data_IF_722578140218
#
_entry.id   IF_722578140218
#
_cell.length_a   1.000
_cell.length_b   1.000
_cell.length_c   1.000
_cell.angle_alpha   90.00
_cell.angle_beta   90.00
_cell.angle_gamma   90.00
#
_symmetry.space_group_name_H-M   'P 1'
#
loop_
_entity.id
_entity.type
_entity.pdbx_description
1 polymer ?
#
# COMPACT_ATOMS: atom_id res chain seq x y z
N UNK A 1 -27.02 -18.67 -68.68
CA UNK A 1 -27.23 -19.56 -67.44
C UNK A 1 -25.28 -19.34 -66.71
N UNK A 2 -25.88 -18.86 -65.78
CA UNK A 2 -24.53 -18.90 -64.38
C UNK A 2 -25.21 -18.54 -63.68
N UNK A 3 -25.13 -19.98 -62.46
CA UNK A 3 -24.55 -20.40 -61.46
C UNK A 3 -24.86 -20.00 -60.30
N UNK A 4 -24.95 -20.87 -59.44
CA UNK A 4 -25.23 -20.75 -57.92
C UNK A 4 -24.31 -20.09 -57.04
N UNK A 5 -24.75 -19.27 -56.38
CA UNK A 5 -24.00 -19.34 -54.92
C UNK A 5 -24.86 -18.82 -53.75
N UNK A 6 -25.13 -19.68 -52.44
CA UNK A 6 -25.84 -19.16 -51.94
C UNK A 6 -24.87 -18.19 -50.52
N UNK A 7 -25.16 -17.17 -49.81
CA UNK A 7 -23.98 -16.74 -48.96
C UNK A 7 -24.86 -16.47 -47.42
N UNK A 8 -25.40 -17.46 -46.99
CA UNK A 8 -25.88 -17.78 -45.03
C UNK A 8 -24.08 -17.08 -44.66
N UNK A 9 -24.52 -15.91 -44.03
CA UNK A 9 -23.83 -15.67 -42.70
C UNK A 9 -22.65 -15.68 -42.39
N UNK A 10 -21.88 -14.15 -42.12
CA UNK A 10 -21.21 -14.44 -41.10
C UNK A 10 -20.91 -12.73 -40.10
N UNK A 11 -21.68 -13.17 -38.84
CA UNK A 11 -21.01 -12.64 -37.54
C UNK A 11 -20.54 -11.52 -37.48
N UNK A 12 -21.33 -10.21 -37.03
CA UNK A 12 -21.02 -9.16 -36.49
C UNK A 12 -20.06 -9.18 -35.07
N UNK A 13 -19.81 -8.22 -34.76
CA UNK A 13 -19.05 -7.53 -32.94
C UNK A 13 -17.27 -8.21 -32.80
N UNK A 14 -16.76 -7.23 -33.58
CA UNK A 14 -15.89 -6.83 -33.16
C UNK A 14 -15.58 -6.11 -31.80
N UNK A 15 -14.76 -6.81 -30.47
CA UNK A 15 -14.76 -6.11 -29.49
C UNK A 15 -13.67 -6.26 -29.01
N UNK A 16 -13.09 -5.09 -29.15
CA UNK A 16 -11.73 -4.81 -28.95
C UNK A 16 -11.56 -4.34 -27.44
N UNK A 17 -10.93 -5.60 -26.89
CA UNK A 17 -10.71 -5.35 -25.74
C UNK A 17 -9.74 -4.20 -25.70
N UNK A 18 -9.62 -2.80 -25.43
CA UNK A 18 -8.42 -2.43 -24.72
C UNK A 18 -8.13 -2.78 -23.73
N UNK A 19 -7.22 -3.58 -23.47
CA UNK A 19 -6.01 -4.44 -22.57
C UNK A 19 -5.26 -3.14 -22.46
N UNK A 20 -6.03 -1.84 -21.60
CA UNK A 20 -5.17 -0.96 -21.01
C UNK A 20 -3.76 -1.77 -19.89
N UNK A 21 -2.82 -1.63 -20.64
CA UNK A 21 -1.16 -2.16 -19.57
C UNK A 21 -1.23 -1.14 -18.96
N UNK A 22 -1.90 -0.47 -18.52
CA UNK A 22 -1.74 0.87 -17.78
C UNK A 22 -1.40 0.33 -16.60
N UNK A 23 0.57 0.19 -16.85
CA UNK A 23 1.59 -0.06 -15.85
C UNK A 23 0.83 -0.06 -14.09
N UNK A 24 0.47 -0.28 -13.47
CA UNK A 24 -0.50 -0.55 -12.31
C UNK A 24 0.94 0.08 -11.06
N UNK A 25 1.40 1.19 -11.11
CA UNK A 25 2.07 2.12 -10.02
C UNK A 25 0.71 1.99 -9.07
N UNK A 26 0.56 1.41 -8.33
CA UNK A 26 0.16 0.82 -7.16
C UNK A 26 0.11 1.76 -5.86
N UNK A 27 -0.38 2.98 -5.33
CA UNK A 27 -0.42 3.46 -4.54
C UNK A 27 0.32 2.50 -3.26
N UNK A 28 1.57 3.26 -2.54
CA UNK A 28 2.07 2.67 -1.35
C UNK A 28 0.70 2.65 -0.24
N UNK A 29 0.24 1.79 0.05
CA UNK A 29 -0.30 1.36 1.07
C UNK A 29 0.22 0.98 2.60
N UNK A 30 -0.02 1.57 3.67
CA UNK A 30 -0.13 0.55 5.27
C UNK A 30 -0.97 0.03 5.85
N UNK A 31 -1.09 -1.68 6.13
CA UNK A 31 -2.18 -2.28 6.25
C UNK A 31 -1.90 -2.41 7.94
N UNK A 32 -2.81 -1.53 8.69
CA UNK A 32 -2.43 -2.20 10.35
C UNK A 32 -2.78 -3.42 10.65
N UNK A 33 -1.49 -4.23 11.63
CA UNK A 33 -1.85 -5.25 11.67
C UNK A 33 -2.65 -5.98 12.60
N UNK A 34 -3.17 -7.39 12.86
CA UNK A 34 -4.07 -7.35 13.96
C UNK A 34 -2.77 -7.05 15.40
N UNK A 35 -3.26 -6.87 16.58
CA UNK A 35 -2.99 -6.81 17.94
C UNK A 35 -2.03 -5.13 17.98
N UNK A 36 -2.68 -4.39 17.30
CA UNK A 36 -2.84 -2.70 17.16
C UNK A 36 -3.32 -2.60 18.80
N UNK A 37 -2.79 -1.49 19.36
CA UNK A 37 -3.16 -1.10 20.68
C UNK A 37 -2.91 0.55 20.76
N UNK A 38 -3.20 1.07 21.53
CA UNK A 38 -2.84 2.33 22.17
C UNK A 38 -1.07 2.41 22.46
N UNK A 39 -0.52 1.28 22.84
CA UNK A 39 0.39 1.45 23.24
C UNK A 39 1.52 0.83 21.99
N UNK A 40 1.03 -0.45 21.24
CA UNK A 40 1.35 -1.11 20.07
C UNK A 40 0.78 -0.71 18.52
N UNK A 41 1.84 -0.18 17.77
CA UNK A 41 1.36 -0.34 16.04
C UNK A 41 2.04 -0.88 15.26
N UNK A 42 1.27 -1.95 14.17
CA UNK A 42 1.81 -3.03 13.84
C UNK A 42 1.62 -2.88 12.09
N UNK A 43 2.57 -2.12 11.52
CA UNK A 43 2.66 -2.19 10.10
C UNK A 43 2.98 -3.15 9.21
N UNK A 44 1.96 -3.16 8.51
CA UNK A 44 2.23 -4.28 6.83
C UNK A 44 2.03 -3.48 5.90
N UNK A 45 3.15 -3.03 5.26
CA UNK A 45 3.31 -2.61 3.51
C UNK A 45 3.19 -2.92 2.81
N UNK A 46 2.14 -2.81 1.80
CA UNK A 46 1.86 -3.39 0.05
C UNK A 46 2.77 -3.58 -0.49
N UNK A 47 4.22 -3.24 -0.53
CA UNK A 47 5.63 -3.47 -1.04
C UNK A 47 6.83 -3.99 -0.04
N UNK A 48 7.92 -4.94 -0.99
CA UNK A 48 9.17 -4.98 0.02
C UNK A 48 9.70 -3.83 0.47
N UNK A 49 9.86 -3.06 1.97
CA UNK A 49 10.60 -2.69 2.51
C UNK A 49 11.98 -2.99 3.50
N UNK A 50 12.91 -2.39 3.51
CA UNK A 50 13.90 -2.63 4.13
C UNK A 50 13.96 -2.39 5.58
N UNK A 51 13.32 -0.94 5.61
CA UNK A 51 13.35 0.20 6.58
C UNK A 51 12.18 0.47 7.27
N UNK A 52 11.64 0.35 8.22
CA UNK A 52 10.32 1.54 8.67
C UNK A 52 10.49 2.16 9.98
N UNK A 53 10.58 3.56 9.78
CA UNK A 53 10.41 4.25 11.14
C UNK A 53 9.79 5.48 11.14
N UNK A 54 8.76 5.53 12.29
CA UNK A 54 7.67 6.58 12.54
C UNK A 54 7.91 7.26 13.51
N UNK A 55 7.43 8.26 13.17
CA UNK A 55 7.52 9.89 13.88
C UNK A 55 5.95 9.99 14.38
N UNK A 56 5.63 10.02 15.82
CA UNK A 56 4.55 10.39 16.62
C UNK A 56 4.48 11.61 16.52
N UNK A 57 2.97 12.25 16.83
CA UNK A 57 2.69 13.94 16.61
C UNK A 57 3.53 14.45 17.72
N UNK A 58 4.16 15.41 17.50
CA UNK A 58 4.90 16.38 18.13
C UNK A 58 6.68 15.81 18.57
N UNK A 59 6.58 14.86 17.95
CA UNK A 59 8.14 14.03 18.43
C UNK A 59 8.97 15.02 17.82
N UNK A 60 10.29 14.75 17.91
CA UNK A 60 11.54 15.72 16.86
C UNK A 60 12.28 14.62 16.22
N UNK A 61 12.01 13.37 16.06
CA UNK A 61 12.73 12.28 15.71
C UNK A 61 12.17 11.16 15.37
N UNK A 62 12.57 10.25 14.08
CA UNK A 62 11.59 9.20 14.11
C UNK A 62 12.18 7.86 14.77
N UNK A 63 11.26 7.13 14.69
CA UNK A 63 11.55 5.90 15.76
C UNK A 63 11.60 4.59 15.07
N UNK A 64 12.90 3.56 14.84
CA UNK A 64 12.77 2.67 13.92
C UNK A 64 11.53 1.28 14.62
N UNK A 65 10.67 0.94 13.71
CA UNK A 65 10.08 -0.15 13.93
C UNK A 65 10.66 -1.73 13.90
N UNK A 66 10.90 -2.51 14.58
CA UNK A 66 11.06 -3.85 14.57
C UNK A 66 10.62 -4.68 13.31
N UNK A 67 11.34 -5.21 13.13
CA UNK A 67 10.94 -6.52 11.47
C UNK A 67 10.37 -7.04 11.80
N UNK A 68 9.52 -8.02 12.15
CA UNK A 68 8.99 -9.11 12.58
C UNK A 68 8.68 -9.77 11.15
N UNK A 69 7.80 -11.27 11.48
CA UNK A 69 7.40 -11.99 10.02
C UNK A 69 6.68 -11.66 9.17
N UNK A 70 6.69 -12.40 7.41
CA UNK A 70 5.99 -11.71 6.72
C UNK A 70 5.84 -10.41 6.39
N UNK A 71 7.11 -9.58 6.80
CA UNK A 71 7.23 -8.28 6.40
C UNK A 71 6.46 -7.18 7.40
N UNK A 72 5.79 -7.26 8.42
CA UNK A 72 5.41 -7.13 9.58
C UNK A 72 6.40 -6.00 10.07
N UNK A 73 5.69 -4.82 10.36
CA UNK A 73 7.04 -3.93 11.28
C UNK A 73 5.87 -3.19 12.50
N UNK A 74 7.23 -3.40 13.77
CA UNK A 74 6.06 -3.48 14.94
C UNK A 74 6.43 -2.49 15.40
N UNK A 75 6.04 -1.06 16.06
CA UNK A 75 5.87 0.01 17.52
C UNK A 75 5.45 -0.69 18.10
N UNK A 76 6.19 -0.79 19.86
CA UNK A 76 6.02 -1.18 21.05
C UNK A 76 6.54 0.43 21.56
N UNK A 77 5.58 0.90 21.96
CA UNK A 77 5.74 2.10 23.23
C UNK A 77 5.72 1.69 24.87
N UNK A 78 6.56 2.10 25.39
CA UNK A 78 5.99 2.55 27.21
C UNK A 78 4.82 2.65 27.70
N UNK A 79 4.20 4.14 26.73
CA UNK A 79 3.58 4.66 26.59
C UNK A 79 2.20 4.80 25.17
N UNK A 80 1.46 5.16 25.80
CA UNK A 80 -0.01 5.33 24.87
C UNK A 80 0.71 5.93 23.25
N UNK A 81 1.33 5.71 22.28
CA UNK A 81 1.31 6.31 21.16
C UNK A 81 0.59 7.43 20.33
N UNK A 82 0.94 8.44 20.24
CA UNK A 82 0.73 10.03 19.77
C UNK A 82 0.51 9.80 18.53
N UNK A 83 -0.62 9.40 17.57
CA UNK A 83 -1.08 10.01 16.22
C UNK A 83 -1.21 11.33 15.80
N UNK A 84 -1.28 11.91 14.85
CA UNK A 84 -1.41 10.91 13.46
C UNK A 84 0.47 10.43 13.36
N UNK A 85 1.06 9.41 12.75
CA UNK A 85 2.23 8.82 12.64
C UNK A 85 2.57 9.29 11.11
N UNK A 86 3.96 9.87 11.18
CA UNK A 86 4.46 9.89 9.34
C UNK A 86 5.19 8.95 9.76
N UNK A 87 5.82 8.40 8.46
CA UNK A 87 5.96 6.96 7.65
C UNK A 87 7.57 7.70 7.93
N UNK A 88 8.83 6.87 7.56
CA UNK A 88 9.83 7.22 6.65
C UNK A 88 10.19 5.65 6.52
N UNK A 89 10.70 5.41 5.05
CA UNK A 89 10.53 3.64 4.70
C UNK A 89 11.76 3.88 3.89
N UNK A 90 12.69 3.03 3.54
CA UNK A 90 13.52 2.48 2.30
C UNK A 90 13.00 1.51 1.57
N UNK A 91 13.02 1.75 0.67
CA UNK A 91 12.14 0.82 -0.51
C UNK A 91 13.48 -0.19 -0.98
N UNK A 92 13.41 -1.24 -0.97
CA UNK A 92 14.35 -2.17 -1.50
C UNK A 92 15.19 -1.86 -2.77
N UNK A 93 14.37 -1.24 -3.89
CA UNK A 93 14.87 -0.64 -4.99
C UNK A 93 14.94 0.64 -5.25
N UNK A 94 14.99 1.61 -4.06
CA UNK A 94 15.21 3.04 -4.18
C UNK A 94 15.64 3.86 -2.85
N UNK A 95 15.95 4.78 -2.72
CA UNK A 95 16.32 5.78 -1.50
C UNK A 95 15.02 5.67 -0.31
N UNK A 96 15.26 6.28 0.43
CA UNK A 96 14.37 6.99 1.36
C UNK A 96 13.19 7.86 1.24
N UNK A 97 12.13 7.14 1.23
CA UNK A 97 10.69 8.09 1.26
C UNK A 97 9.90 8.50 2.94
N UNK A 98 9.53 9.14 2.82
CA UNK A 98 9.00 10.08 3.72
C UNK A 98 7.29 10.08 3.54
N UNK A 99 6.18 10.12 4.22
CA UNK A 99 4.84 10.00 4.49
C UNK A 99 4.28 10.51 5.45
N UNK A 100 3.91 12.24 5.31
CA UNK A 100 3.21 12.49 6.56
C UNK A 100 2.26 12.47 6.58
N UNK A 101 1.60 12.24 8.31
CA UNK A 101 0.38 11.86 8.81
C UNK A 101 -0.60 10.74 8.08
N UNK A 102 0.42 9.62 7.33
CA UNK A 102 -0.38 8.45 6.92
C UNK A 102 -0.98 7.78 7.98
N UNK A 103 -0.76 7.55 8.81
CA UNK A 103 -1.26 6.61 9.90
C UNK A 103 -2.01 7.50 11.00
N UNK A 104 -3.82 7.66 10.75
CA UNK A 104 -4.66 8.47 11.68
C UNK A 104 -3.97 8.47 12.49
N UNK A 105 -4.41 9.39 13.96
CA UNK A 105 -4.47 9.18 15.78
C UNK A 105 -5.75 7.75 15.93
N UNK A 106 -6.99 7.86 14.92
CA UNK A 106 -7.75 6.87 15.51
C UNK A 106 -7.20 5.59 14.31
N UNK A 107 -6.39 5.08 14.44
CA UNK A 107 -6.12 3.58 13.75
C UNK A 107 -7.03 2.54 14.19
N UNK A 108 -7.36 1.63 13.22
CA UNK A 108 -8.01 0.49 14.12
C UNK A 108 -7.53 -0.75 13.27
N UNK A 109 -6.54 -1.91 13.86
CA UNK A 109 -6.27 -3.01 13.27
C UNK A 109 -7.08 -3.39 12.30
N UNK A 110 -5.82 -4.18 11.51
CA UNK A 110 -6.83 -4.53 10.03
C UNK A 110 -7.20 -3.42 8.71
N UNK A 111 -7.10 -2.14 8.94
CA UNK A 111 -7.15 -0.73 8.57
C UNK A 111 -6.24 -0.59 8.02
N UNK A 112 -6.46 -0.13 5.79
CA UNK A 112 -5.56 -0.48 5.20
C UNK A 112 -5.53 1.64 4.65
N UNK A 113 -4.34 2.01 5.44
CA UNK A 113 -4.16 3.35 4.81
C UNK A 113 -3.23 3.70 3.69
N UNK A 114 -4.28 4.27 2.47
CA UNK A 114 -3.44 4.45 1.14
C UNK A 114 -2.55 5.72 1.47
N UNK A 115 -1.71 5.98 1.19
CA UNK A 115 -0.43 7.20 0.66
C UNK A 115 -0.64 7.76 -0.74
N UNK A 116 -0.28 9.22 -1.04
CA UNK A 116 0.05 9.45 -2.33
C UNK A 116 1.17 9.25 -2.76
N UNK A 117 2.03 8.62 -2.10
CA UNK A 117 3.19 7.76 -2.88
C UNK A 117 2.38 6.82 -3.82
N UNK A 118 3.43 6.94 -5.62
CA UNK A 118 3.39 5.52 -6.04
C UNK A 118 4.75 5.23 -6.11
N UNK A 119 5.17 3.54 -5.87
CA UNK A 119 6.09 2.96 -6.00
C UNK A 119 6.16 1.78 -7.18
#
# INVERSE_FOLDING_TARGET
>A
MASRSSSILLAAAALAALVSVGSCLSALSFKTGPGCSATKLVLIPSIAISEVEVKEKGADDFSGLKEGPAGTWTLEGKAALKGPFSIRFAAKSGGYRVVDDAIPASFKSGSVYKTSLQV
#
